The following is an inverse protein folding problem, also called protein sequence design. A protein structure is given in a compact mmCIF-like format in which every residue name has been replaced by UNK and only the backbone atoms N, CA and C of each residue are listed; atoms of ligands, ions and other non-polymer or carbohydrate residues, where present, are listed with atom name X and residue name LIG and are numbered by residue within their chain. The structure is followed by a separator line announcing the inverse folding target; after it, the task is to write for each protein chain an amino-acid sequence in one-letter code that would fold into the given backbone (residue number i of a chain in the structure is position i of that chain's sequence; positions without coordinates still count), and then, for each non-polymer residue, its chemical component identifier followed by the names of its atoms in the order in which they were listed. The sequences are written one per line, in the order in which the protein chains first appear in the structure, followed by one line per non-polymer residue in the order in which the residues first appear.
data_IF_753278566880
#
_entry.id   IF_753278566880
#
_cell.length_a   1.000
_cell.length_b   1.000
_cell.length_c   1.000
_cell.angle_alpha   90.00
_cell.angle_beta   90.00
_cell.angle_gamma   90.00
#
_symmetry.space_group_name_H-M   'P 1'
#
loop_
_entity.id
_entity.type
_entity.pdbx_description
1 polymer ?
#
# COMPACT_ATOMS: atom_id res chain seq x y z
N UNK A 1 -55.79 18.28 16.31
CA UNK A 1 -54.76 16.66 16.59
C UNK A 1 -54.76 16.22 15.48
N UNK A 2 -55.06 16.77 13.86
CA UNK A 2 -54.98 16.50 12.38
C UNK A 2 -53.35 16.52 11.85
N UNK A 3 -52.60 17.75 12.61
CA UNK A 3 -51.70 17.85 12.15
C UNK A 3 -50.27 17.60 12.71
N UNK A 4 -50.27 17.22 13.58
CA UNK A 4 -49.06 16.40 14.35
C UNK A 4 -47.89 15.54 13.67
N UNK A 5 -48.49 14.72 12.44
CA UNK A 5 -47.81 13.89 11.41
C UNK A 5 -47.03 14.82 10.58
N UNK A 6 -47.57 15.25 10.40
CA UNK A 6 -46.92 16.55 9.33
C UNK A 6 -45.67 17.55 10.39
N UNK A 7 -45.98 17.90 11.54
CA UNK A 7 -44.85 18.52 12.07
C UNK A 7 -43.63 17.54 12.09
N UNK A 8 -43.94 16.16 12.44
CA UNK A 8 -42.77 14.95 12.93
C UNK A 8 -42.18 15.00 11.54
N UNK A 9 -42.90 14.64 10.34
CA UNK A 9 -42.48 14.49 9.08
C UNK A 9 -41.37 16.16 8.75
N UNK A 10 -41.51 16.89 9.23
CA UNK A 10 -40.46 18.06 8.87
C UNK A 10 -39.47 18.65 9.92
N UNK A 11 -39.25 17.49 10.79
CA UNK A 11 -38.05 17.28 11.36
C UNK A 11 -37.35 16.02 11.26
N UNK A 12 -37.72 15.26 10.21
CA UNK A 12 -36.79 14.61 9.92
C UNK A 12 -35.51 15.08 10.13
N UNK A 13 -33.99 15.04 10.14
CA UNK A 13 -33.25 15.05 9.96
C UNK A 13 -32.89 14.40 8.58
N UNK A 14 -32.77 14.91 7.35
CA UNK A 14 -32.19 14.30 6.00
C UNK A 14 -31.00 13.84 6.28
N UNK A 15 -31.19 12.88 6.88
CA UNK A 15 -29.91 11.75 6.54
C UNK A 15 -29.66 11.82 5.58
N UNK A 16 -27.93 12.64 5.34
CA UNK A 16 -27.05 12.45 4.24
C UNK A 16 -27.12 10.99 3.71
N UNK A 17 -27.69 10.80 3.13
CA UNK A 17 -27.87 9.27 2.35
C UNK A 17 -26.84 9.92 1.06
N UNK A 18 -25.64 9.55 1.14
CA UNK A 18 -24.71 10.33 0.10
C UNK A 18 -24.36 9.15 -1.15
N UNK A 19 -25.93 9.66 -1.58
CA UNK A 19 -26.42 8.81 -2.92
C UNK A 19 -25.91 9.60 -4.20
N UNK A 20 -24.98 11.10 -3.54
CA UNK A 20 -24.59 11.80 -4.97
C UNK A 20 -22.69 11.59 -4.77
N UNK A 21 -22.41 11.27 -3.62
CA UNK A 21 -21.00 10.50 -3.46
C UNK A 21 -19.92 9.79 -4.54
N UNK A 22 -20.04 10.07 -5.80
CA UNK A 22 -19.15 9.56 -6.55
C UNK A 22 -18.08 9.10 -6.39
N UNK A 23 -17.45 9.88 -5.65
CA UNK A 23 -16.01 10.25 -5.85
C UNK A 23 -15.40 10.15 -4.24
N UNK A 24 -14.84 9.37 -3.82
CA UNK A 24 -13.61 9.25 -2.71
C UNK A 24 -13.19 10.14 -3.06
N UNK A 25 -11.83 11.13 -1.39
CA UNK A 25 -11.23 11.47 -2.05
C UNK A 25 -9.32 10.87 -2.21
N UNK A 26 -8.72 11.18 -2.66
CA UNK A 26 -7.48 10.59 -2.12
C UNK A 26 -7.07 9.65 -0.74
N UNK A 27 -7.20 10.27 -0.13
CA UNK A 27 -7.31 9.64 1.81
C UNK A 27 -8.12 8.78 1.68
N UNK A 28 -9.48 8.94 1.77
CA UNK A 28 -10.35 8.00 1.86
C UNK A 28 -10.18 6.44 1.25
N UNK A 29 -9.66 6.82 -0.19
CA UNK A 29 -9.74 5.67 -1.28
C UNK A 29 -7.77 4.79 -0.49
N UNK A 30 -7.23 5.59 -0.34
CA UNK A 30 -6.21 4.71 0.66
C UNK A 30 -6.62 3.98 1.81
N UNK A 31 -7.78 4.37 2.55
CA UNK A 31 -8.20 4.09 3.73
C UNK A 31 -8.73 2.74 3.37
N UNK A 32 -9.91 2.93 2.25
CA UNK A 32 -10.28 2.17 2.02
C UNK A 32 -9.55 0.23 1.35
N UNK A 33 -8.63 0.04 0.22
CA UNK A 33 -7.79 -0.39 0.16
C UNK A 33 -6.77 -0.97 1.32
N UNK A 34 -7.38 -0.38 2.45
CA UNK A 34 -6.01 -0.86 3.36
C UNK A 34 -4.36 -0.64 3.25
N UNK A 35 -4.20 0.76 2.79
CA UNK A 35 -2.90 1.24 2.19
C UNK A 35 -2.56 1.89 3.80
N UNK A 36 -3.23 2.07 4.65
CA UNK A 36 -2.49 2.65 5.58
C UNK A 36 -2.42 1.39 6.72
N UNK A 37 -2.49 0.13 6.98
CA UNK A 37 -1.48 -0.98 7.12
C UNK A 37 -0.56 -1.10 5.81
N UNK A 38 -0.38 -0.88 4.89
CA UNK A 38 1.12 -0.91 4.03
C UNK A 38 1.66 0.13 4.39
N UNK A 39 1.46 1.47 5.00
CA UNK A 39 2.07 2.27 5.61
C UNK A 39 2.82 2.08 7.14
N UNK A 40 2.20 1.19 7.83
CA UNK A 40 2.68 0.74 8.56
C UNK A 40 3.62 -0.45 8.80
N UNK A 41 3.46 -1.38 7.66
CA UNK A 41 4.15 -2.38 6.72
C UNK A 41 5.56 -1.94 6.41
N UNK A 42 5.42 -0.85 6.17
CA UNK A 42 7.05 -0.70 5.15
C UNK A 42 7.98 0.13 6.73
N UNK A 43 7.15 0.37 8.26
CA UNK A 43 8.30 0.63 8.69
C UNK A 43 9.04 -1.09 9.45
N UNK A 44 7.82 -1.88 9.29
CA UNK A 44 8.44 -3.39 10.18
C UNK A 44 9.18 -3.78 9.42
N UNK A 45 9.55 -3.59 8.23
CA UNK A 45 10.65 -3.93 7.10
C UNK A 45 11.98 -3.65 7.41
N UNK A 46 12.23 -2.90 7.84
CA UNK A 46 13.82 -1.95 7.90
C UNK A 46 14.63 -2.88 7.83
N UNK A 47 14.71 -4.31 8.39
CA UNK A 47 15.82 -5.48 7.77
C UNK A 47 15.21 -6.15 6.81
N UNK A 48 14.24 -6.45 5.76
CA UNK A 48 14.11 -6.77 4.39
C UNK A 48 14.39 -5.83 3.47
N UNK A 49 15.50 -6.28 2.13
CA UNK A 49 15.60 -5.83 1.04
C UNK A 49 14.80 -6.70 -0.35
N UNK A 50 14.44 -5.50 -0.35
CA UNK A 50 13.10 -6.20 -2.20
C UNK A 50 14.33 -5.06 -2.62
N UNK A 51 14.59 -6.87 -4.10
CA UNK A 51 15.39 -5.87 -5.37
C UNK A 51 14.43 -5.84 -6.14
N UNK A 52 14.17 -4.54 -6.76
CA UNK A 52 12.77 -4.05 -7.61
C UNK A 52 13.64 -4.02 -9.09
N UNK A 53 14.77 -3.89 -9.36
CA UNK A 53 15.18 -4.20 -10.75
C UNK A 53 16.77 -3.24 -10.67
N UNK A 54 17.69 -3.99 -11.68
CA UNK A 54 18.91 -2.89 -12.02
C UNK A 54 18.63 -2.65 -13.58
N UNK A 55 19.25 -1.47 -13.86
CA UNK A 55 18.87 -0.96 -15.47
C UNK A 55 20.72 -0.64 -15.31
N UNK A 56 21.08 -0.41 -16.69
CA UNK A 56 22.24 0.07 -16.98
C UNK A 56 22.18 1.36 -18.24
N UNK A 57 23.38 2.57 -17.28
CA UNK A 57 22.65 3.97 -17.84
C UNK A 57 24.15 4.19 -18.20
N UNK A 58 24.92 4.73 -18.71
CA UNK A 58 26.03 5.26 -19.15
C UNK A 58 27.33 4.39 -19.25
N UNK A 59 26.92 3.43 -19.08
CA UNK A 59 28.35 2.58 -18.15
C UNK A 59 28.39 2.15 -16.66
N UNK A 60 27.23 3.22 -16.03
CA UNK A 60 26.84 2.86 -14.56
C UNK A 60 25.78 1.88 -14.29
N UNK A 61 25.50 1.10 -13.64
CA UNK A 61 24.55 0.25 -13.28
C UNK A 61 23.51 0.98 -12.16
N UNK A 62 22.11 1.35 -12.37
CA UNK A 62 21.20 1.63 -11.20
C UNK A 62 20.40 0.83 -10.68
N UNK A 63 20.30 0.69 -9.64
CA UNK A 63 19.41 -0.46 -8.50
C UNK A 63 18.46 -0.02 -7.62
N UNK A 64 17.48 -0.53 -7.88
CA UNK A 64 16.57 -0.19 -7.37
C UNK A 64 16.02 -1.10 -6.38
N UNK A 65 16.21 -0.89 -4.34
CA UNK A 65 16.28 -1.52 -3.65
C UNK A 65 15.20 -1.11 -2.43
N UNK A 66 14.09 -1.60 -2.53
CA UNK A 66 12.80 -0.75 -1.40
C UNK A 66 12.22 0.12 -2.30
N UNK A 67 12.27 0.43 -3.32
CA UNK A 67 11.85 1.40 -3.98
C UNK A 67 12.69 2.38 -4.60
N UNK A 68 13.61 2.49 -3.30
CA UNK A 68 14.87 3.48 -3.91
C UNK A 68 15.79 3.50 -4.51
N UNK A 69 16.43 4.51 -4.97
CA UNK A 69 17.93 4.47 -5.95
C UNK A 69 19.06 3.90 -5.26
N UNK A 70 19.75 2.90 -5.46
CA UNK A 70 21.00 2.10 -4.15
C UNK A 70 22.03 1.81 -5.26
N UNK A 71 23.43 2.41 -4.90
CA UNK A 71 24.65 2.07 -5.31
C UNK A 71 24.91 0.99 -4.30
N UNK A 72 24.11 0.75 -3.47
CA UNK A 72 24.88 -1.16 -2.49
C UNK A 72 25.08 -2.24 -3.52
N UNK A 73 26.22 -2.48 -3.06
CA UNK A 73 26.17 -4.18 -3.69
C UNK A 73 24.84 -5.01 -3.17
N UNK A 74 24.67 -5.98 -4.46
CA UNK A 74 23.21 -6.84 -3.90
C UNK A 74 24.14 -8.39 -3.46
N UNK A 75 23.40 -8.56 -2.35
CA UNK A 75 23.83 -9.96 -2.23
C UNK A 75 23.72 -10.98 -2.73
N UNK A 76 25.02 -12.02 -3.05
CA UNK A 76 24.81 -12.91 -3.78
C UNK A 76 23.45 -13.69 -4.05
N UNK A 77 23.07 -14.26 -5.47
CA UNK A 77 22.01 -14.95 -5.33
C UNK A 77 20.82 -14.25 -5.26
N UNK A 78 20.46 -13.02 -5.00
CA UNK A 78 19.31 -12.82 -5.34
C UNK A 78 18.49 -11.77 -6.39
N UNK A 79 17.83 -12.38 -6.62
CA UNK A 79 17.10 -12.11 -8.12
C UNK A 79 16.14 -11.35 -7.74
N UNK A 80 16.20 -10.31 -8.86
CA UNK A 80 14.90 -9.23 -9.26
C UNK A 80 13.98 -9.68 -9.11
N UNK A 81 12.83 -9.03 -8.42
CA UNK A 81 11.58 -9.13 -7.22
C UNK A 81 11.37 -10.13 -6.16
N UNK A 82 12.73 -10.46 -5.96
CA UNK A 82 12.88 -11.40 -4.53
C UNK A 82 12.98 -10.02 -3.27
N UNK A 83 12.50 -10.81 -2.45
CA UNK A 83 13.13 -10.39 -1.09
C UNK A 83 13.99 -11.02 -0.09
N UNK A 84 14.57 -10.28 0.47
CA UNK A 84 15.84 -11.05 1.22
C UNK A 84 15.72 -10.55 2.65
N UNK A 85 15.51 -11.06 3.87
CA UNK A 85 15.38 -11.14 5.01
C UNK A 85 16.84 -11.23 5.91
N UNK A 86 17.31 -9.53 5.93
CA UNK A 86 18.53 -9.81 6.77
C UNK A 86 18.79 -10.02 7.86
N UNK A 87 18.10 -10.37 8.13
CA UNK A 87 17.52 -11.72 10.23
C UNK A 87 18.13 -12.91 9.25
N UNK A 88 17.47 -13.59 8.84
CA UNK A 88 17.53 -15.18 8.35
C UNK A 88 18.25 -15.67 7.48
N UNK A 89 18.23 -14.36 6.28
CA UNK A 89 18.93 -14.77 5.14
C UNK A 89 18.45 -15.48 4.04
N UNK A 90 16.99 -15.80 4.37
CA UNK A 90 16.24 -16.38 3.73
C UNK A 90 15.40 -15.55 2.55
N UNK A 91 15.89 -15.97 1.19
CA UNK A 91 15.17 -15.13 0.49
C UNK A 91 13.68 -15.84 -0.05
N UNK A 92 12.71 -14.89 0.09
CA UNK A 92 11.70 -15.06 -0.42
C UNK A 92 10.92 -14.40 -2.23
N UNK A 93 10.49 -15.44 -2.76
CA UNK A 93 10.04 -15.02 -4.11
C UNK A 93 8.61 -14.56 -3.98
N UNK A 94 7.90 -13.71 -4.92
CA UNK A 94 7.00 -12.64 -4.68
C UNK A 94 5.80 -13.68 -5.23
N UNK A 95 5.89 -15.33 -5.64
CA UNK A 95 5.17 -16.05 -5.79
C UNK A 95 4.87 -17.23 -5.02
N UNK A 96 5.13 -17.28 -3.76
CA UNK A 96 5.23 -18.20 -2.69
C UNK A 96 3.41 -17.89 -2.69
N UNK A 97 3.07 -18.94 -3.03
CA UNK A 97 1.37 -19.61 -2.72
C UNK A 97 1.54 -20.12 -1.41
N UNK A 98 1.15 -19.98 -0.54
CA UNK A 98 1.02 -20.43 0.92
C UNK A 98 0.74 -22.02 0.57
N UNK A 99 1.02 -23.48 0.78
CA UNK A 99 0.15 -24.39 0.26
C UNK A 99 0.35 -25.37 1.29
#
# INVERSE_FOLDING_TARGET
MKYFILFWLLYCPFAQAQWGRLFFSPAERAAARGDLAQVQAGAAFADTLRFDGEIRSRGKKLRWLNGEISQASIPAGLKVGQTLSRQSGAIRDVYQSDR
#
